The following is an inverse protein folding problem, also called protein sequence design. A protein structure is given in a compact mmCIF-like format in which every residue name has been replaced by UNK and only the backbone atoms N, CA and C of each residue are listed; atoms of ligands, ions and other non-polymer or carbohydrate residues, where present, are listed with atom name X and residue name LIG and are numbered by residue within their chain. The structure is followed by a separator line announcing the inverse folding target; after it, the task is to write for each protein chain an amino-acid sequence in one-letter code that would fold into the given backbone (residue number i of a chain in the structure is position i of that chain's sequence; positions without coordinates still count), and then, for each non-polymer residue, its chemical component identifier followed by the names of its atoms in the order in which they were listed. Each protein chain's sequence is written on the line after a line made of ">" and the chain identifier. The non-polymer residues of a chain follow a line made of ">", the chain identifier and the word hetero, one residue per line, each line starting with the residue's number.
data_IF_974197224395
#
_entry.id   IF_974197224395
#
_cell.length_a   1.000
_cell.length_b   1.000
_cell.length_c   1.000
_cell.angle_alpha   90.00
_cell.angle_beta   90.00
_cell.angle_gamma   90.00
#
_symmetry.space_group_name_H-M   'P 1'
#
loop_
_entity.id
_entity.type
_entity.pdbx_description
1 polymer ?
#
# COMPACT_ATOMS: atom_id res chain seq x y z
N UNK A 1 -29.76 9.02 8.03
CA UNK A 1 -29.07 7.82 9.46
C UNK A 1 -28.34 8.92 9.79
N UNK A 2 -28.52 9.25 11.29
CA UNK A 2 -28.76 10.58 12.09
C UNK A 2 -26.67 10.87 12.28
N UNK A 3 -25.83 9.84 12.15
CA UNK A 3 -24.70 9.76 12.25
C UNK A 3 -23.84 10.52 11.12
N UNK A 4 -24.36 10.35 10.30
CA UNK A 4 -23.88 10.21 8.61
C UNK A 4 -24.36 11.96 8.34
N UNK A 5 -25.90 12.20 8.72
CA UNK A 5 -26.01 13.13 8.64
C UNK A 5 -25.66 14.50 9.44
N UNK A 6 -25.45 14.08 10.64
CA UNK A 6 -24.71 15.02 11.21
C UNK A 6 -23.75 15.17 10.96
N UNK A 7 -22.59 14.44 10.50
CA UNK A 7 -21.02 14.57 9.79
C UNK A 7 -21.37 15.39 8.71
N UNK A 8 -21.69 14.92 8.24
CA UNK A 8 -22.53 16.16 6.70
C UNK A 8 -22.89 17.36 6.75
N UNK A 9 -23.43 18.11 7.63
CA UNK A 9 -23.80 19.40 8.45
C UNK A 9 -22.66 19.67 8.54
N UNK A 10 -21.89 19.30 9.34
CA UNK A 10 -20.07 19.62 10.11
C UNK A 10 -19.57 19.69 9.03
N UNK A 11 -19.28 18.88 8.11
CA UNK A 11 -18.27 19.24 6.73
C UNK A 11 -18.72 20.60 6.05
N UNK A 12 -19.45 20.47 5.71
CA UNK A 12 -20.72 21.74 4.89
C UNK A 12 -20.00 23.27 5.74
N UNK A 13 -20.13 23.17 7.14
CA UNK A 13 -19.94 24.05 7.65
C UNK A 13 -19.03 24.69 7.93
N UNK A 14 -17.63 23.39 7.58
CA UNK A 14 -16.67 23.97 7.38
C UNK A 14 -15.94 24.18 5.68
N UNK A 15 -16.87 24.38 5.01
CA UNK A 15 -16.84 23.76 3.04
C UNK A 15 -15.87 23.03 2.84
N UNK A 16 -16.18 21.85 3.55
CA UNK A 16 -15.38 20.79 3.20
C UNK A 16 -16.18 19.82 2.34
N UNK A 17 -15.83 19.13 1.25
CA UNK A 17 -16.73 18.56 0.54
C UNK A 17 -16.46 16.43 0.57
N UNK A 18 -15.31 16.47 1.32
CA UNK A 18 -15.45 15.04 2.00
C UNK A 18 -15.29 15.40 3.32
N UNK A 19 -15.89 14.23 4.20
CA UNK A 19 -16.07 14.07 5.42
C UNK A 19 -15.10 13.31 5.64
N UNK A 20 -14.94 14.06 6.75
CA UNK A 20 -13.36 13.98 7.38
C UNK A 20 -13.35 13.15 9.20
N UNK A 21 -12.54 12.07 9.57
CA UNK A 21 -12.36 11.36 11.13
C UNK A 21 -13.24 13.08 12.49
N UNK A 22 -12.23 13.58 12.10
CA UNK A 22 -12.55 15.16 12.79
C UNK A 22 -14.13 15.40 13.06
N UNK A 23 -15.23 15.42 11.50
CA UNK A 23 -16.58 15.74 11.49
C UNK A 23 -16.91 14.50 11.83
N UNK A 24 -16.86 13.58 12.20
CA UNK A 24 -17.44 11.83 12.69
C UNK A 24 -17.51 12.49 14.55
N UNK A 25 -16.19 12.84 14.88
CA UNK A 25 -16.02 12.85 16.35
C UNK A 25 -16.89 13.93 16.86
N UNK A 26 -16.57 15.49 16.09
CA UNK A 26 -17.65 16.49 16.58
C UNK A 26 -19.11 15.95 16.38
N UNK A 27 -19.87 15.21 15.93
CA UNK A 27 -20.88 14.67 15.38
C UNK A 27 -21.29 14.12 16.27
N UNK A 28 -20.53 13.10 17.08
CA UNK A 28 -20.81 12.10 18.21
C UNK A 28 -20.47 13.09 19.13
N UNK A 29 -19.75 14.61 19.57
CA UNK A 29 -20.01 15.31 20.51
C UNK A 29 -21.30 15.98 20.59
N UNK A 30 -21.91 16.26 19.48
CA UNK A 30 -23.05 17.07 19.41
C UNK A 30 -24.10 16.43 19.78
N UNK A 31 -23.96 14.53 19.16
CA UNK A 31 -25.16 13.78 19.71
C UNK A 31 -24.97 13.40 21.13
N UNK A 32 -24.52 14.19 21.64
CA UNK A 32 -24.16 13.41 23.41
C UNK A 32 -23.38 12.22 23.46
N UNK A 33 -22.43 11.06 22.50
CA UNK A 33 -22.12 10.24 22.56
C UNK A 33 -21.02 10.12 23.13
N UNK A 34 -20.39 10.72 24.51
CA UNK A 34 -19.12 11.25 24.05
C UNK A 34 -18.17 10.15 25.02
N UNK A 35 -18.88 8.81 25.47
CA UNK A 35 -18.27 7.69 25.64
C UNK A 35 -17.57 7.15 24.14
N UNK A 36 -17.80 6.74 22.95
CA UNK A 36 -17.61 6.66 21.95
C UNK A 36 -16.07 7.37 21.44
N UNK A 37 -15.88 8.92 21.73
CA UNK A 37 -14.89 9.54 21.71
C UNK A 37 -13.78 8.72 21.36
N UNK A 38 -13.45 8.43 22.85
CA UNK A 38 -11.90 7.76 23.15
C UNK A 38 -11.34 6.83 22.43
N UNK A 39 -12.53 5.68 22.50
CA UNK A 39 -12.07 4.38 21.68
C UNK A 39 -12.32 4.62 20.02
N UNK A 40 -12.64 6.01 19.51
CA UNK A 40 -12.69 6.60 17.97
C UNK A 40 -11.20 6.97 17.79
N UNK A 41 -10.50 7.90 19.02
CA UNK A 41 -9.83 8.70 18.55
C UNK A 41 -8.50 7.90 18.74
N UNK A 42 -8.25 6.74 19.28
CA UNK A 42 -7.55 5.18 19.18
C UNK A 42 -7.15 5.09 17.97
N UNK A 43 -8.50 4.62 17.65
CA UNK A 43 -8.63 3.35 15.96
C UNK A 43 -7.88 4.63 14.98
N UNK A 44 -8.60 5.51 15.29
CA UNK A 44 -8.15 7.09 14.09
C UNK A 44 -6.57 6.92 14.20
N UNK A 45 -6.03 7.37 15.59
CA UNK A 45 -4.47 7.42 15.23
C UNK A 45 -3.59 6.22 15.11
N UNK A 46 -4.38 4.79 15.28
CA UNK A 46 -3.73 3.35 14.93
C UNK A 46 -4.11 3.35 12.91
N UNK A 47 -4.90 4.21 12.96
CA UNK A 47 -5.42 3.98 11.42
C UNK A 47 -4.50 4.82 10.68
N UNK A 48 -3.74 6.16 10.78
CA UNK A 48 -2.99 7.19 10.40
C UNK A 48 -1.59 6.24 10.29
N UNK A 49 -1.63 5.68 11.31
CA UNK A 49 -0.33 4.86 11.03
C UNK A 49 -0.19 3.78 10.17
N UNK A 50 -0.99 3.26 10.64
CA UNK A 50 -1.11 1.95 9.50
C UNK A 50 -0.96 2.13 7.95
N UNK A 51 -1.69 3.35 7.92
CA UNK A 51 -1.36 4.09 6.04
C UNK A 51 -0.05 4.39 5.57
N UNK A 52 0.49 5.67 6.91
CA UNK A 52 2.25 5.75 6.94
C UNK A 52 2.93 4.14 6.58
N UNK A 53 2.98 3.34 7.00
CA UNK A 53 2.78 1.87 7.14
C UNK A 53 3.01 1.40 5.41
N UNK A 54 2.18 1.57 5.29
CA UNK A 54 1.29 1.08 3.43
C UNK A 54 2.58 2.01 2.49
N UNK A 55 2.14 2.96 2.63
CA UNK A 55 2.71 4.34 1.71
C UNK A 55 4.09 4.22 1.63
N UNK A 56 4.64 3.52 2.67
CA UNK A 56 6.18 3.48 2.68
C UNK A 56 6.88 2.33 1.76
N UNK A 57 5.88 1.19 2.03
CA UNK A 57 5.85 -0.34 0.90
C UNK A 57 5.76 -0.24 -0.47
N UNK A 58 5.18 0.82 -1.11
CA UNK A 58 5.32 1.28 -2.18
C UNK A 58 5.98 2.27 -2.60
N UNK A 59 7.00 2.64 -2.09
CA UNK A 59 7.70 3.28 -2.48
C UNK A 59 9.37 2.95 -3.14
N UNK A 60 9.32 0.89 -3.05
CA UNK A 60 10.32 0.33 -3.20
C UNK A 60 11.47 1.33 -4.37
N UNK A 61 10.59 1.39 -5.48
CA UNK A 61 11.07 1.82 -6.61
C UNK A 61 12.20 2.98 -6.47
N UNK A 62 11.86 4.14 -5.89
CA UNK A 62 12.23 5.33 -5.35
C UNK A 62 13.67 5.28 -4.39
N UNK A 63 13.11 4.07 -3.69
CA UNK A 63 13.93 3.96 -2.22
C UNK A 63 15.41 2.63 -2.55
N UNK A 64 15.27 2.49 -3.83
CA UNK A 64 16.18 1.66 -4.58
C UNK A 64 17.67 2.17 -4.28
N UNK A 65 17.34 3.85 -4.54
CA UNK A 65 18.86 4.80 -4.47
C UNK A 65 19.54 4.21 -6.38
N UNK A 66 18.92 3.62 -7.13
CA UNK A 66 19.48 3.33 -8.51
C UNK A 66 18.45 4.29 -9.63
N UNK A 67 18.90 4.63 -9.92
CA UNK A 67 18.05 5.19 -11.63
C UNK A 67 17.69 4.18 -12.17
N UNK A 68 16.26 5.12 -12.97
CA UNK A 68 15.36 3.65 -13.93
C UNK A 68 16.36 3.35 -14.96
N UNK A 69 17.59 3.80 -15.58
CA UNK A 69 18.33 3.25 -16.49
C UNK A 69 19.19 1.89 -15.86
N UNK A 70 19.67 2.16 -14.76
CA UNK A 70 20.70 1.25 -13.85
C UNK A 70 19.51 -0.14 -13.53
N UNK A 71 18.66 0.33 -12.83
CA UNK A 71 17.52 -1.03 -12.74
C UNK A 71 17.29 -1.27 -13.86
N UNK A 72 16.75 -1.30 -14.98
CA UNK A 72 16.39 -1.68 -16.17
C UNK A 72 17.36 -2.67 -16.64
N UNK A 73 18.79 -1.92 -16.49
CA UNK A 73 19.84 -2.84 -16.72
C UNK A 73 20.53 -4.38 -16.16
N UNK A 74 19.89 -3.95 -14.79
CA UNK A 74 19.90 -5.39 -13.36
C UNK A 74 18.80 -6.20 -14.07
N UNK A 75 17.41 -5.79 -14.04
CA UNK A 75 16.39 -6.49 -14.64
C UNK A 75 16.65 -7.25 -15.95
N UNK A 76 17.08 -6.72 -17.11
CA UNK A 76 17.60 -7.11 -17.74
C UNK A 76 18.71 -8.84 -17.83
N UNK A 77 19.38 -8.12 -17.19
CA UNK A 77 21.04 -9.09 -16.50
C UNK A 77 19.97 -10.18 -15.86
N UNK A 78 19.47 -9.85 -14.86
CA UNK A 78 18.44 -10.57 -14.30
C UNK A 78 17.40 -11.98 -15.03
N UNK A 79 16.80 -11.10 -16.15
CA UNK A 79 16.39 -12.45 -17.20
C UNK A 79 17.44 -13.42 -17.72
N UNK A 80 18.35 -12.75 -18.53
CA UNK A 80 19.47 -13.50 -19.43
C UNK A 80 19.86 -14.56 -18.24
N UNK A 81 20.19 -14.28 -17.47
CA UNK A 81 20.89 -15.68 -16.30
C UNK A 81 19.62 -16.31 -15.99
N UNK A 82 18.37 -16.29 -15.88
CA UNK A 82 17.33 -17.17 -15.78
C UNK A 82 17.19 -17.70 -16.60
N UNK A 83 17.45 -17.17 -18.09
CA UNK A 83 16.78 -18.26 -19.20
C UNK A 83 18.29 -18.97 -19.31
N UNK A 84 19.48 -18.45 -19.10
CA UNK A 84 20.65 -19.39 -19.18
C UNK A 84 20.40 -20.49 -18.26
N UNK A 85 20.24 -20.33 -17.22
CA UNK A 85 20.12 -21.06 -15.83
C UNK A 85 18.75 -22.59 -16.59
N UNK A 86 17.75 -22.27 -17.11
CA UNK A 86 16.93 -22.74 -17.03
C UNK A 86 17.05 -23.79 -18.47
N UNK A 87 17.68 -23.15 -19.18
CA UNK A 87 18.56 -23.71 -20.86
C UNK A 87 19.77 -24.88 -20.31
N UNK A 88 20.48 -24.45 -19.60
CA UNK A 88 21.26 -25.26 -18.72
C UNK A 88 20.77 -26.59 -18.03
N UNK A 89 19.38 -26.06 -17.22
CA UNK A 89 18.48 -27.23 -16.56
C UNK A 89 17.76 -28.12 -18.05
N UNK A 90 17.33 -27.55 -18.83
CA UNK A 90 16.99 -28.36 -19.95
C UNK A 90 17.95 -28.99 -20.11
N UNK A 91 19.08 -29.10 -20.38
CA UNK A 91 20.27 -29.78 -20.96
C UNK A 91 20.63 -30.71 -20.07
N UNK A 92 19.56 -32.37 -19.40
CA UNK A 92 20.73 -33.60 -18.74
C UNK A 92 19.80 -34.42 -19.67
N UNK A 93 19.99 -34.86 -21.18
CA UNK A 93 19.57 -36.22 -21.79
C UNK A 93 19.88 -35.98 -23.58
N UNK A 94 20.44 -35.20 -23.93
CA UNK A 94 21.58 -35.26 -25.46
C UNK A 94 22.81 -35.77 -25.82
N UNK A 95 23.45 -36.04 -24.50
CA UNK A 95 25.29 -36.33 -25.08
C UNK A 95 25.28 -37.79 -24.40
N UNK A 96 23.84 -39.02 -24.70
CA UNK A 96 25.08 -40.24 -24.66
C UNK A 96 24.17 -41.17 -25.58
N UNK A 97 24.39 -40.56 -27.24
CA UNK A 97 24.30 -41.98 -28.31
C UNK A 97 25.68 -42.22 -28.68
N UNK A 98 26.17 -43.10 -27.99
CA UNK A 98 27.26 -43.77 -28.11
C UNK A 98 26.88 -44.12 -29.43
N UNK A 99 28.18 -44.04 -30.16
CA UNK A 99 28.57 -44.25 -31.41
C UNK A 99 29.23 -45.64 -31.73
N UNK A 100 29.00 -46.67 -32.55
CA UNK A 100 29.38 -47.91 -32.25
C UNK A 100 31.16 -48.20 -32.11
#
# INVERSE_FOLDING_TARGET
>A
MILSDSSNDIAEKESKKTIASDHVIKALQELGFEEYIEPIEKVVVEHKEAQKGREKKNNKFQNSGFTEEELLRQQEELFRQSRSRLQNQMEPDAKEVKTE
#
